data_IF_464749979329
#
_entry.id   IF_464749979329
#
_cell.length_a   1.000
_cell.length_b   1.000
_cell.length_c   1.000
_cell.angle_alpha   90.00
_cell.angle_beta   90.00
_cell.angle_gamma   90.00
#
_symmetry.space_group_name_H-M   'P 1'
#
loop_
_entity.id
_entity.type
_entity.pdbx_description
1 polymer ?
#
# COMPACT_ATOMS: atom_id res chain seq x y z
N UNK A 1 -7.85 -0.10 -4.53
CA UNK A 1 -7.57 0.72 -5.76
C UNK A 1 -7.20 2.25 -5.50
N UNK A 2 -5.15 2.13 -5.80
CA UNK A 2 -5.25 3.63 -6.06
C UNK A 2 -4.92 4.64 -6.94
N UNK A 3 -6.16 4.94 -7.56
CA UNK A 3 -6.45 5.80 -8.44
C UNK A 3 -6.22 6.88 -8.67
N UNK A 4 -5.93 7.78 -7.91
CA UNK A 4 -6.16 9.31 -7.38
C UNK A 4 -6.11 9.29 -5.81
N UNK A 5 -6.23 8.50 -4.82
CA UNK A 5 -6.53 8.86 -3.52
C UNK A 5 -6.39 7.46 -3.04
N UNK A 6 -5.64 7.24 -1.58
CA UNK A 6 -5.57 6.17 -1.03
C UNK A 6 -6.72 6.01 0.21
N UNK A 7 -7.61 5.54 -0.20
CA UNK A 7 -8.65 4.92 1.21
C UNK A 7 -7.71 4.35 2.58
N UNK A 8 -7.97 5.18 3.70
CA UNK A 8 -7.27 4.84 5.03
C UNK A 8 -9.17 4.04 5.30
N UNK A 9 -8.90 2.50 5.20
CA UNK A 9 -9.65 2.00 6.00
C UNK A 9 -9.90 1.96 6.95
N UNK A 10 -8.63 2.04 8.01
CA UNK A 10 -8.67 1.62 9.22
C UNK A 10 -7.28 2.99 9.54
N UNK A 11 -7.53 3.95 10.64
CA UNK A 11 -5.80 4.45 11.23
C UNK A 11 -5.18 2.96 11.99
N UNK A 12 -3.92 3.59 11.89
CA UNK A 12 -3.12 3.08 13.10
C UNK A 12 -3.51 3.45 14.50
N UNK A 13 -3.82 2.13 15.25
CA UNK A 13 -4.33 2.37 16.74
C UNK A 13 -5.87 2.50 16.78
N UNK A 14 -6.61 2.90 16.12
CA UNK A 14 -7.96 2.93 16.11
C UNK A 14 -9.00 1.73 16.44
N UNK A 15 -9.57 1.58 17.06
CA UNK A 15 -10.31 0.34 17.48
C UNK A 15 -11.10 -0.21 16.77
N UNK A 16 -11.72 -1.59 15.92
CA UNK A 16 -12.36 -1.91 14.76
C UNK A 16 -12.69 -3.34 15.33
N UNK A 17 -14.34 -3.85 14.67
CA UNK A 17 -14.48 -5.34 14.88
C UNK A 17 -13.92 -6.00 13.63
N UNK A 18 -13.25 -6.90 13.36
CA UNK A 18 -12.36 -7.55 12.11
C UNK A 18 -13.51 -7.31 11.30
N UNK A 19 -14.34 -8.16 11.41
CA UNK A 19 -16.21 -8.40 10.60
C UNK A 19 -16.36 -6.97 9.68
N UNK A 20 -16.18 -5.84 10.47
CA UNK A 20 -17.06 -4.25 9.97
C UNK A 20 -15.38 -4.34 9.18
N UNK A 21 -14.14 -4.62 9.22
CA UNK A 21 -12.75 -3.86 8.47
C UNK A 21 -13.24 -4.85 7.26
N UNK A 22 -13.55 -6.00 7.65
CA UNK A 22 -13.46 -6.87 6.18
C UNK A 22 -14.60 -6.36 5.14
N UNK A 23 -15.31 -6.29 5.64
CA UNK A 23 -16.60 -6.00 5.11
C UNK A 23 -16.26 -4.25 4.04
N UNK A 24 -15.36 -3.27 5.32
CA UNK A 24 -15.26 -2.02 4.48
C UNK A 24 -14.43 -2.21 3.54
N UNK A 25 -12.96 -3.04 3.67
CA UNK A 25 -12.27 -3.70 2.43
C UNK A 25 -12.90 -4.31 0.62
N UNK A 26 -14.32 -4.77 1.58
CA UNK A 26 -14.88 -5.32 0.24
C UNK A 26 -15.57 -4.73 -0.76
N UNK A 27 -16.15 -3.58 -0.18
CA UNK A 27 -16.53 -2.64 -0.70
C UNK A 27 -15.96 -1.42 -1.61
N UNK A 28 -14.65 -1.51 -1.23
CA UNK A 28 -13.88 -0.34 -1.72
C UNK A 28 -13.78 -0.88 -3.60
N UNK A 29 -14.15 0.19 -4.37
CA UNK A 29 -14.41 0.24 -5.33
C UNK A 29 -13.24 -0.12 -6.59
N UNK A 30 -12.86 -1.19 -7.71
CA UNK A 30 -11.94 -1.44 -8.31
C UNK A 30 -11.95 -0.32 -9.55
N UNK A 31 -11.19 0.54 -9.59
CA UNK A 31 -10.94 1.98 -10.40
C UNK A 31 -9.10 1.63 -11.05
N UNK A 32 -9.54 1.13 -12.48
CA UNK A 32 -8.12 0.42 -13.04
C UNK A 32 -7.41 0.74 -13.29
N UNK A 33 -6.50 1.87 -12.27
CA UNK A 33 -5.75 2.44 -12.40
C UNK A 33 -4.65 1.99 -10.96
N UNK A 34 -3.42 2.00 -10.98
CA UNK A 34 -2.40 1.25 -10.03
C UNK A 34 -1.36 2.29 -10.05
N UNK A 35 -1.57 3.51 -8.87
CA UNK A 35 -0.88 4.61 -8.44
C UNK A 35 0.32 4.29 -7.43
N UNK A 36 1.11 3.30 -7.31
CA UNK A 36 1.81 2.65 -5.83
C UNK A 36 2.42 3.78 -5.18
N UNK A 37 2.79 4.80 -5.63
CA UNK A 37 3.75 5.84 -5.48
C UNK A 37 2.99 6.60 -3.91
N UNK A 38 1.38 6.69 -4.22
CA UNK A 38 0.79 7.32 -3.06
C UNK A 38 0.91 6.85 -2.11
N UNK A 39 -0.03 5.32 -2.06
CA UNK A 39 -0.33 4.82 -0.66
C UNK A 39 1.47 4.84 0.17
N UNK A 40 2.76 4.57 -0.32
CA UNK A 40 3.42 4.53 0.24
C UNK A 40 3.61 5.65 0.83
N UNK A 41 3.75 7.20 0.49
CA UNK A 41 3.80 8.43 0.83
C UNK A 41 2.42 8.70 1.82
N UNK A 42 1.74 7.84 2.04
CA UNK A 42 0.66 8.10 2.98
C UNK A 42 1.22 6.80 4.05
N UNK A 43 1.54 5.71 3.79
CA UNK A 43 1.99 4.57 4.95
C UNK A 43 3.76 5.70 5.64
N UNK A 44 4.49 6.45 5.13
CA UNK A 44 5.53 7.05 5.45
C UNK A 44 4.72 8.31 6.59
N UNK A 45 3.77 8.99 5.89
CA UNK A 45 3.47 9.63 7.23
C UNK A 45 2.42 9.13 8.59
N UNK A 46 1.94 7.94 8.15
CA UNK A 46 0.87 7.70 8.90
C UNK A 46 2.37 6.72 9.83
N UNK A 47 3.54 5.94 9.63
CA UNK A 47 4.71 5.57 10.44
C UNK A 47 5.32 6.60 10.94
N UNK A 48 5.65 7.86 10.44
CA UNK A 48 6.27 9.36 11.37
C UNK A 48 6.46 8.86 12.51
N UNK A 49 5.41 8.81 13.47
CA UNK A 49 5.24 8.59 14.71
C UNK A 49 5.72 7.62 15.53
N UNK A 50 6.05 5.98 14.64
CA UNK A 50 6.15 4.80 15.13
C UNK A 50 7.74 4.63 15.35
N UNK A 51 7.79 3.93 16.58
CA UNK A 51 9.43 3.72 16.12
C UNK A 51 9.73 2.41 15.66
N UNK A 52 10.86 2.94 14.71
CA UNK A 52 11.09 2.38 13.60
C UNK A 52 11.18 0.61 13.45
N UNK A 53 11.70 -0.08 14.75
CA UNK A 53 11.30 -1.59 14.64
C UNK A 53 10.26 -1.77 14.86
N UNK A 54 9.13 -0.96 14.90
CA UNK A 54 7.64 -1.33 15.36
C UNK A 54 6.79 -1.01 13.39
N UNK A 55 7.24 -0.02 12.79
CA UNK A 55 7.17 0.66 11.85
C UNK A 55 7.12 -0.20 10.38
N UNK A 56 5.81 -0.70 10.21
CA UNK A 56 5.85 -2.10 8.99
C UNK A 56 4.45 -0.98 8.38
N UNK A 57 5.10 -1.48 6.66
CA UNK A 57 4.23 -1.78 5.96
C UNK A 57 3.94 -2.72 4.70
N UNK A 58 2.88 -3.59 4.34
CA UNK A 58 2.63 -4.42 4.23
C UNK A 58 1.86 -4.14 2.55
N UNK A 59 2.34 -4.19 1.41
CA UNK A 59 1.60 -4.08 -0.02
C UNK A 59 1.46 -4.86 -0.73
N UNK A 60 -0.36 -5.26 -0.89
CA UNK A 60 -0.34 -5.97 -1.47
C UNK A 60 -0.86 -5.52 -2.95
N UNK A 61 -0.08 -5.90 -3.72
CA UNK A 61 -0.12 -5.22 -5.57
C UNK A 61 0.28 -6.64 -6.54
N UNK A 62 -0.16 -6.33 -7.47
CA UNK A 62 0.79 -7.11 -9.03
C UNK A 62 1.15 -6.24 -9.38
N UNK A 63 2.10 -5.20 -8.66
CA UNK A 63 3.17 -4.19 -8.99
C UNK A 63 3.10 -3.74 -10.32
N UNK A 64 2.29 -3.54 -11.27
CA UNK A 64 1.68 -2.86 -12.15
C UNK A 64 1.13 -0.98 -12.00
N UNK A 65 2.27 -0.72 -12.35
CA UNK A 65 2.26 0.46 -11.99
C UNK A 65 2.26 1.39 -13.32
N UNK A 66 0.77 1.63 -13.26
CA UNK A 66 1.04 2.58 -14.72
C UNK A 66 0.24 4.17 -14.60
N UNK A 67 0.13 4.44 -13.56
CA UNK A 67 0.56 6.09 -13.15
C UNK A 67 1.24 6.61 -12.46
N UNK A 68 1.43 7.87 -11.92
CA UNK A 68 2.24 7.90 -10.92
C UNK A 68 4.21 8.51 -11.08
N UNK A 69 4.43 8.86 -9.93
CA UNK A 69 5.82 9.17 -10.11
C UNK A 69 6.36 7.68 -9.52
N UNK A 70 7.70 7.31 -9.57
CA UNK A 70 8.26 6.29 -9.60
C UNK A 70 8.07 6.35 -7.96
N UNK A 71 7.95 4.47 -7.59
CA UNK A 71 7.35 4.89 -6.29
C UNK A 71 8.74 4.37 -5.27
N UNK A 72 9.98 4.38 -5.66
CA UNK A 72 11.22 3.60 -5.57
C UNK A 72 11.68 4.23 -4.41
N UNK A 73 11.72 5.79 -4.59
CA UNK A 73 12.22 6.85 -3.41
C UNK A 73 11.01 6.81 -2.21
N UNK A 74 10.01 6.83 -2.32
CA UNK A 74 9.04 6.56 -1.42
C UNK A 74 9.07 5.29 -0.46
N UNK A 75 9.77 4.14 -1.35
CA UNK A 75 9.50 2.53 -0.74
C UNK A 75 10.72 2.77 0.46
N UNK A 76 12.06 3.59 -0.13
CA UNK A 76 13.39 3.49 0.49
C UNK A 76 13.27 4.96 1.67
N UNK A 77 12.26 5.47 1.97
CA UNK A 77 11.77 6.25 3.36
C UNK A 77 11.02 4.93 4.36
N UNK A 78 10.38 4.25 3.86
CA UNK A 78 10.14 3.54 4.87
C UNK A 78 11.07 2.22 5.78
N UNK A 79 10.79 2.45 7.07
CA UNK A 79 11.80 1.49 8.25
C UNK A 79 11.75 0.54 7.74
N UNK A 80 10.42 -0.01 7.38
CA UNK A 80 10.20 -1.58 6.61
C UNK A 80 8.84 -1.49 5.75
N UNK A 81 9.35 -2.40 4.54
CA UNK A 81 8.16 -2.14 3.68
C UNK A 81 8.33 -4.25 3.25
N UNK A 82 7.20 -4.65 3.42
CA UNK A 82 7.00 -6.23 2.94
C UNK A 82 5.91 -5.84 1.36
N UNK A 83 6.67 -6.50 0.59
CA UNK A 83 5.51 -6.91 -0.51
C UNK A 83 5.13 -8.26 -0.59
N UNK A 84 3.76 -8.41 -1.22
CA UNK A 84 3.16 -9.61 -1.05
C UNK A 84 2.87 -9.51 -2.70
N UNK A 85 3.22 -9.46 -3.60
CA UNK A 85 3.46 -9.59 -4.94
C UNK A 85 2.26 -10.20 -5.25
N UNK A 86 0.78 -9.70 -6.18
CA UNK A 86 -0.07 -10.96 -6.68
C UNK A 86 0.89 -11.91 -8.15
N UNK A 87 1.01 -13.07 -7.97
CA UNK A 87 1.34 -13.33 -8.87
C UNK A 87 0.32 -14.43 -10.09
N UNK A 88 -1.22 -13.68 -9.72
CA UNK A 88 -1.97 -13.91 -10.79
C UNK A 88 -1.83 -13.03 -12.00
N UNK A 89 -2.16 -13.53 -13.27
CA UNK A 89 -1.98 -12.66 -14.56
C UNK A 89 -0.81 -11.68 -14.42
N UNK A 90 -1.05 -10.55 -15.43
CA UNK A 90 0.15 -9.60 -15.70
C UNK A 90 0.88 -8.80 -14.21
N UNK A 91 2.11 -8.84 -14.25
CA UNK A 91 2.76 -8.65 -13.05
C UNK A 91 3.98 -7.86 -13.44
N UNK A 92 4.75 -7.12 -12.16
CA UNK A 92 5.70 -6.53 -12.41
C UNK A 92 6.83 -6.78 -11.50
N UNK A 93 7.50 -8.14 -11.73
CA UNK A 93 8.53 -8.66 -10.87
C UNK A 93 9.69 -7.71 -10.43
N UNK A 94 10.00 -6.88 -11.30
CA UNK A 94 10.94 -6.32 -11.12
C UNK A 94 11.02 -5.06 -10.58
N UNK A 95 9.89 -4.67 -10.56
CA UNK A 95 9.30 -3.34 -9.53
C UNK A 95 9.08 -3.63 -8.30
N UNK A 96 8.75 -5.36 -7.96
CA UNK A 96 8.20 -6.01 -6.71
C UNK A 96 9.28 -6.29 -6.11
N UNK A 97 10.39 -6.42 -6.77
CA UNK A 97 11.69 -6.98 -6.03
C UNK A 97 12.91 -5.58 -5.42
N UNK A 98 11.99 -4.69 -6.31
CA UNK A 98 13.11 -3.33 -5.85
C UNK A 98 12.31 -2.65 -4.72
N UNK A 99 11.02 -2.45 -4.49
CA UNK A 99 10.62 -2.63 -3.57
C UNK A 99 11.24 -3.12 -2.26
#
# INVERSE_FOLDING_TARGET
>A
AFWSDAAIVLNLGDPVDPEALLDGILRLPARGLTNVAFPLELAATQLARVPAREARALLLSDCVHNAGPDPRPLAARLPRLDVLLDATGEKDVELGREL
#
